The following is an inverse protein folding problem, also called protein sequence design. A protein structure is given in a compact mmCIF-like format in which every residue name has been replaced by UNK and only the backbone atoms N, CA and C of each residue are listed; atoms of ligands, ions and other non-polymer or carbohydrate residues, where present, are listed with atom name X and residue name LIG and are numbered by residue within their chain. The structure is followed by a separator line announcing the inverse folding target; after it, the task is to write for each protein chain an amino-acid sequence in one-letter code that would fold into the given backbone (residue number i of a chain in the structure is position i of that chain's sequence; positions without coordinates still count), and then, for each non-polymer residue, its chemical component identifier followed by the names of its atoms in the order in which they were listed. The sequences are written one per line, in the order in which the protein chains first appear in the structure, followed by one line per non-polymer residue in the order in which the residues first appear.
data_IF_779752893128
#
_entry.id   IF_779752893128
#
_cell.length_a   1.000
_cell.length_b   1.000
_cell.length_c   1.000
_cell.angle_alpha   90.00
_cell.angle_beta   90.00
_cell.angle_gamma   90.00
#
_symmetry.space_group_name_H-M   'P 1'
#
loop_
_entity.id
_entity.type
_entity.pdbx_description
1 polymer ?
#
# COMPACT_ATOMS: atom_id res chain seq x y z
N UNK A 1 15.43 6.54 29.06
CA UNK A 1 15.67 5.37 29.58
C UNK A 1 15.75 5.29 28.06
N UNK A 2 16.21 4.07 27.02
CA UNK A 2 16.18 3.59 25.98
C UNK A 2 15.00 2.93 25.76
N UNK A 3 14.01 3.36 24.47
CA UNK A 3 12.62 2.60 24.45
C UNK A 3 13.04 1.49 23.97
N UNK A 4 12.41 0.09 23.79
CA UNK A 4 11.99 -1.05 23.23
C UNK A 4 11.67 -0.72 22.43
N UNK A 5 12.02 -1.26 21.24
CA UNK A 5 11.09 -2.05 19.84
C UNK A 5 9.83 -2.97 20.30
N UNK A 6 8.92 -2.54 19.51
CA UNK A 6 7.86 -3.57 19.94
C UNK A 6 6.88 -4.05 18.87
N UNK A 7 6.03 -4.67 18.79
CA UNK A 7 5.33 -5.30 17.97
C UNK A 7 4.37 -4.12 16.71
N UNK A 8 4.33 -3.11 17.38
CA UNK A 8 3.93 -2.24 16.49
C UNK A 8 5.08 -1.53 15.49
N UNK A 9 6.35 -1.31 15.77
CA UNK A 9 7.36 -0.98 14.77
C UNK A 9 7.56 -2.11 13.91
N UNK A 10 7.33 -3.41 14.04
CA UNK A 10 7.61 -4.73 13.50
C UNK A 10 6.45 -4.74 11.94
N UNK A 11 5.37 -4.57 12.62
CA UNK A 11 3.59 -4.30 12.15
C UNK A 11 3.78 -3.15 11.16
N UNK A 12 4.43 -1.89 11.38
CA UNK A 12 4.41 -0.97 10.89
C UNK A 12 5.28 -0.79 9.64
N UNK A 13 7.14 -1.52 9.94
CA UNK A 13 7.81 -2.07 8.90
C UNK A 13 7.23 -2.91 7.38
N UNK A 14 6.18 -3.96 8.45
CA UNK A 14 5.88 -4.35 7.52
C UNK A 14 4.65 -3.75 6.38
N UNK A 15 4.02 -3.12 7.18
CA UNK A 15 3.06 -1.99 6.40
C UNK A 15 3.94 -1.51 5.01
N UNK A 16 4.80 -1.15 5.23
CA UNK A 16 5.59 0.63 4.53
C UNK A 16 5.99 -0.79 3.66
N UNK A 17 7.21 -1.85 3.85
CA UNK A 17 7.52 -2.71 2.71
C UNK A 17 6.30 -3.42 1.72
N UNK A 18 4.94 -3.37 2.29
CA UNK A 18 3.80 -4.39 1.28
C UNK A 18 3.60 -3.03 0.54
N UNK A 19 3.39 -1.84 1.23
CA UNK A 19 3.05 -0.82 0.38
C UNK A 19 3.80 -0.31 -0.60
N UNK A 20 5.26 -0.20 -0.56
CA UNK A 20 6.36 -0.05 -1.40
C UNK A 20 5.86 -1.15 -2.43
N UNK A 21 6.24 -2.30 -2.54
CA UNK A 21 6.16 -3.51 -3.35
C UNK A 21 4.48 -3.49 -4.23
N UNK A 22 3.85 -2.77 -3.50
CA UNK A 22 2.04 -2.70 -4.19
C UNK A 22 2.40 -1.21 -5.44
N UNK A 23 3.08 -0.56 -4.65
CA UNK A 23 3.30 1.17 -5.54
C UNK A 23 4.73 0.19 -6.82
N UNK A 24 5.38 -0.08 -6.61
CA UNK A 24 6.58 -0.85 -7.47
C UNK A 24 5.70 -1.93 -8.30
N UNK A 25 4.81 -2.50 -8.04
CA UNK A 25 3.96 -3.59 -8.75
C UNK A 25 2.91 -2.73 -9.89
N UNK A 26 2.48 -2.11 -9.46
CA UNK A 26 1.81 -0.95 -10.20
C UNK A 26 2.20 -0.35 -11.22
N UNK A 27 3.67 0.38 -10.93
CA UNK A 27 4.16 0.96 -11.88
C UNK A 27 4.82 0.15 -12.63
N UNK A 28 5.22 -1.46 -12.24
CA UNK A 28 5.25 -2.49 -13.68
C UNK A 28 4.22 -2.79 -14.47
N UNK A 29 3.14 -2.63 -13.76
CA UNK A 29 1.82 -2.82 -14.55
C UNK A 29 1.62 -2.18 -15.69
N UNK A 30 1.68 -0.55 -15.35
CA UNK A 30 1.59 0.55 -16.25
C UNK A 30 2.29 0.06 -17.25
N UNK A 31 3.69 -0.31 -17.53
CA UNK A 31 4.67 -0.50 -18.26
C UNK A 31 4.56 -1.78 -19.04
N UNK A 32 3.25 -2.58 -18.70
CA UNK A 32 3.05 -3.83 -19.30
C UNK A 32 2.09 -3.27 -20.93
N UNK A 33 2.06 -4.10 -21.85
CA UNK A 33 1.80 -3.92 -23.35
C UNK A 33 0.13 -3.59 -23.13
N UNK A 34 -0.65 -4.26 -22.32
CA UNK A 34 -2.07 -4.46 -22.46
C UNK A 34 -2.66 -3.22 -21.52
N UNK A 35 -2.08 -3.17 -20.24
CA UNK A 35 -2.55 -1.85 -19.44
C UNK A 35 -1.61 -0.34 -19.73
N UNK A 36 -0.21 -0.53 -20.34
CA UNK A 36 0.00 1.04 -20.74
C UNK A 36 -0.51 2.19 -21.35
N UNK A 37 -1.47 1.61 -22.57
CA UNK A 37 -2.56 2.46 -23.23
C UNK A 37 -3.75 2.92 -21.70
N UNK A 38 -3.83 3.06 -20.74
CA UNK A 38 -4.54 3.35 -20.26
C UNK A 38 -3.97 4.00 -18.66
N UNK A 39 -2.30 4.29 -19.21
CA UNK A 39 -1.61 5.21 -18.35
C UNK A 39 -1.43 5.25 -16.67
N UNK A 40 -1.07 5.95 -16.14
CA UNK A 40 -1.11 6.21 -14.45
C UNK A 40 -1.78 6.54 -13.95
N UNK A 41 -2.78 6.04 -12.73
CA UNK A 41 -3.67 7.24 -12.13
C UNK A 41 -2.93 7.36 -10.95
N UNK A 42 -2.59 9.20 -11.29
CA UNK A 42 -2.30 10.00 -10.43
C UNK A 42 -2.83 9.85 -8.77
N UNK A 43 -3.96 9.02 -8.43
CA UNK A 43 -4.79 10.05 -7.59
C UNK A 43 -4.11 8.24 -6.89
N UNK A 44 -4.03 7.27 -7.26
CA UNK A 44 -3.37 5.73 -7.05
C UNK A 44 -1.67 6.10 -6.34
N UNK A 45 -1.64 6.80 -7.23
CA UNK A 45 0.49 6.82 -6.70
C UNK A 45 -0.05 8.12 -5.54
N UNK A 46 -0.48 8.62 -5.57
CA UNK A 46 -0.48 9.75 -4.37
C UNK A 46 -0.92 9.03 -3.48
N UNK A 47 -2.22 8.00 -3.23
CA UNK A 47 -2.40 7.41 -2.18
C UNK A 47 -1.40 6.72 -1.57
N UNK A 48 -0.57 5.50 -2.52
CA UNK A 48 0.31 5.25 -2.39
C UNK A 48 1.49 5.57 -1.39
N UNK A 49 1.77 6.72 -2.07
CA UNK A 49 3.01 7.73 -1.52
C UNK A 49 2.48 8.33 -0.50
N UNK A 50 1.66 8.94 -0.57
CA UNK A 50 1.41 9.87 1.36
C UNK A 50 0.92 7.92 2.23
N UNK A 51 0.51 7.43 1.88
CA UNK A 51 0.25 6.34 2.90
C UNK A 51 1.90 6.28 3.50
N UNK A 52 2.50 5.84 2.23
CA UNK A 52 3.81 5.25 2.83
C UNK A 52 4.77 6.39 4.01
N UNK A 53 4.82 7.38 3.32
CA UNK A 53 5.36 8.69 3.34
C UNK A 53 4.93 8.83 5.77
N UNK A 54 3.42 8.51 5.62
CA UNK A 54 2.77 8.37 6.95
C UNK A 54 3.43 7.51 7.84
N UNK A 55 3.59 6.40 7.02
CA UNK A 55 3.57 5.19 8.36
C UNK A 55 5.24 5.19 8.43
N UNK A 56 6.38 5.85 7.91
CA UNK A 56 7.63 6.21 7.80
C UNK A 56 7.38 7.12 8.94
N UNK A 57 7.02 8.57 9.02
CA UNK A 57 6.49 9.02 9.80
C UNK A 57 6.23 8.81 11.47
N UNK A 58 5.12 7.43 11.48
CA UNK A 58 5.26 7.19 12.10
C UNK A 58 5.86 6.60 13.41
N UNK A 59 6.65 5.45 12.39
CA UNK A 59 8.51 4.96 12.88
C UNK A 59 8.69 6.13 13.46
N UNK A 60 9.31 6.93 12.73
CA UNK A 60 10.32 7.89 13.04
C UNK A 60 9.60 8.71 14.28
N UNK A 61 8.49 8.90 14.20
CA UNK A 61 8.14 9.61 15.80
C UNK A 61 8.23 8.65 16.60
N UNK A 62 7.31 7.52 16.45
CA UNK A 62 7.56 6.67 17.73
C UNK A 62 8.69 6.30 17.95
N UNK A 63 9.74 6.12 17.73
CA UNK A 63 11.32 6.09 17.72
C UNK A 63 11.67 7.28 19.20
N UNK A 64 11.39 8.28 18.66
CA UNK A 64 11.75 9.32 19.50
C UNK A 64 11.03 9.81 20.60
N UNK A 65 9.61 8.58 21.06
CA UNK A 65 8.79 8.90 21.93
C UNK A 65 7.78 9.69 21.57
N UNK A 66 6.20 9.01 21.16
CA UNK A 66 5.05 9.33 20.97
C UNK A 66 4.77 10.44 21.82
N UNK A 67 4.44 11.60 20.70
CA UNK A 67 3.91 12.47 21.61
C UNK A 67 2.29 12.58 21.42
N UNK A 68 1.49 12.34 21.93
CA UNK A 68 0.08 12.48 21.76
C UNK A 68 -0.80 13.04 20.90
N UNK A 69 -0.42 14.01 20.02
CA UNK A 69 -1.04 14.50 18.05
C UNK A 69 -0.31 13.24 17.35
N UNK A 70 0.74 12.63 18.07
CA UNK A 70 0.90 11.17 16.93
C UNK A 70 0.18 10.27 16.60
N UNK A 71 -0.52 10.64 17.49
CA UNK A 71 -1.85 9.46 16.82
C UNK A 71 -3.00 8.88 16.17
N UNK A 72 -2.71 10.77 15.61
CA UNK A 72 -3.33 10.84 14.24
C UNK A 72 -2.73 9.60 12.78
N UNK A 73 -1.72 10.10 12.93
CA UNK A 73 -0.53 9.55 11.77
C UNK A 73 -1.22 7.73 11.52
N UNK A 74 -0.80 7.17 12.51
CA UNK A 74 -1.57 5.88 11.64
C UNK A 74 -2.48 5.40 11.12
N UNK A 75 -3.94 6.45 11.76
CA UNK A 75 -4.77 6.80 11.39
C UNK A 75 -4.60 7.01 9.75
N UNK A 76 -4.38 8.11 9.74
CA UNK A 76 -4.70 8.69 8.71
C UNK A 76 -3.75 7.67 7.63
N UNK A 77 -2.53 7.02 8.05
CA UNK A 77 -1.64 6.41 6.80
C UNK A 77 -2.99 4.92 6.63
N UNK A 78 -3.39 4.63 7.40
CA UNK A 78 -4.30 3.50 7.27
C UNK A 78 -5.41 3.77 6.23
N UNK A 79 -6.14 5.08 6.54
CA UNK A 79 -7.41 5.14 5.85
C UNK A 79 -6.35 5.97 4.27
N UNK A 80 -5.42 6.54 3.85
CA UNK A 80 -5.21 6.65 2.82
C UNK A 80 -4.61 5.50 1.85
N UNK A 81 -4.17 4.42 2.81
CA UNK A 81 -4.18 3.10 1.91
C UNK A 81 -4.69 2.26 1.78
N UNK A 82 -6.06 2.60 2.40
CA UNK A 82 -7.24 2.01 2.47
C UNK A 82 -8.04 2.34 0.80
N UNK A 83 -8.30 4.01 0.86
CA UNK A 83 -8.20 4.63 -0.10
C UNK A 83 -7.69 4.12 -1.72
N UNK A 84 -6.07 4.02 -1.40
CA UNK A 84 -5.55 3.79 -2.46
C UNK A 84 -6.08 2.63 -2.88
N UNK A 85 -6.49 1.79 -2.20
CA UNK A 85 -6.37 0.03 -2.69
C UNK A 85 -7.89 0.27 -3.66
N UNK A 86 -8.91 1.15 -2.77
CA UNK A 86 -10.25 1.31 -3.26
C UNK A 86 -10.01 1.52 -4.73
N UNK A 87 -9.58 2.98 -5.08
CA UNK A 87 -8.91 3.99 -6.48
C UNK A 87 -8.19 2.73 -7.28
N UNK A 88 -6.83 1.77 -6.60
CA UNK A 88 -6.54 0.74 -7.67
C UNK A 88 -7.58 -0.61 -8.15
N UNK A 89 -8.36 -0.51 -7.56
CA UNK A 89 -9.49 -1.71 -7.63
C UNK A 89 -9.89 -1.10 -8.93
N UNK A 90 -11.03 0.14 -8.44
CA UNK A 90 -11.53 0.74 -9.39
C UNK A 90 -11.11 1.25 -10.68
N UNK A 91 -9.68 1.42 -10.82
CA UNK A 91 -8.71 1.57 -12.15
C UNK A 91 -8.64 0.63 -12.81
N UNK A 92 -8.72 -0.81 -12.15
CA UNK A 92 -8.17 -1.94 -13.03
C UNK A 92 -9.18 -2.99 -12.86
N UNK A 93 -10.45 -2.55 -12.45
CA UNK A 93 -11.70 -3.88 -11.91
C UNK A 93 -12.29 -4.29 -13.64
N UNK A 94 -12.46 -3.46 -14.47
CA UNK A 94 -13.23 -3.62 -15.94
C UNK A 94 -12.13 -4.41 -17.07
N UNK A 95 -10.89 -4.24 -16.61
CA UNK A 95 -9.40 -4.88 -17.45
C UNK A 95 -9.13 -6.21 -17.05
N UNK A 96 -9.43 -6.87 -15.44
CA UNK A 96 -9.43 -7.74 -14.73
C UNK A 96 -10.57 -8.60 -15.27
N UNK A 97 -11.88 -7.79 -15.58
CA UNK A 97 -13.09 -8.93 -15.86
C UNK A 97 -12.67 -9.31 -17.26
N UNK A 98 -11.97 -8.22 -17.99
CA UNK A 98 -11.83 -8.43 -19.69
C UNK A 98 -10.97 -9.47 -19.59
N UNK A 99 -9.86 -9.69 -19.27
CA UNK A 99 -8.66 -10.24 -19.26
C UNK A 99 -9.09 -11.66 -19.07
N UNK A 100 -9.87 -11.82 -18.03
CA UNK A 100 -10.30 -13.33 -16.99
C UNK A 100 -11.63 -14.19 -17.61
N UNK A 101 -11.82 -13.39 -19.24
CA UNK A 101 -13.13 -13.45 -19.80
C UNK A 101 -12.92 -13.71 -21.02
N UNK A 102 -13.18 -13.09 -22.23
CA UNK A 102 -13.01 -12.50 -23.37
C UNK A 102 -11.24 -12.10 -24.34
N UNK A 103 -10.66 -11.75 -23.31
CA UNK A 103 -9.22 -11.15 -23.62
C UNK A 103 -8.08 -12.31 -22.98
N UNK A 104 -8.17 -13.29 -22.52
CA UNK A 104 -7.79 -14.27 -21.95
C UNK A 104 -6.21 -14.90 -22.74
N UNK A 105 -5.51 -14.06 -23.32
CA UNK A 105 -4.44 -14.49 -24.16
C UNK A 105 -3.50 -14.49 -23.30
N UNK A 106 -2.29 -15.65 -23.36
CA UNK A 106 -1.55 -16.08 -21.92
C UNK A 106 -0.48 -14.41 -22.29
N UNK A 107 -0.28 -13.77 -23.10
CA UNK A 107 0.31 -12.80 -22.79
C UNK A 107 -0.45 -11.58 -22.24
N UNK A 108 -1.71 -11.25 -22.24
CA UNK A 108 -2.84 -10.44 -21.18
C UNK A 108 -2.57 -11.05 -19.91
N UNK A 109 -2.45 -12.81 -19.60
CA UNK A 109 -2.56 -13.26 -18.43
C UNK A 109 -1.39 -12.56 -17.67
N UNK A 110 0.09 -12.70 -18.84
CA UNK A 110 1.51 -12.65 -17.94
C UNK A 110 1.27 -10.77 -17.88
N UNK A 111 0.82 -10.03 -18.09
CA UNK A 111 0.41 -8.61 -18.31
C UNK A 111 -0.29 -8.29 -16.79
N UNK A 112 -1.14 -9.00 -16.42
CA UNK A 112 -2.39 -9.00 -15.54
C UNK A 112 -1.48 -9.56 -14.43
N UNK A 113 -0.17 -10.25 -14.21
CA UNK A 113 0.40 -10.56 -13.09
C UNK A 113 0.97 -9.76 -12.08
N UNK A 114 1.33 -8.43 -12.68
CA UNK A 114 2.06 -7.44 -12.16
C UNK A 114 0.49 -6.57 -11.22
N UNK A 115 -0.40 -6.78 -12.37
CA UNK A 115 -1.56 -6.26 -11.36
C UNK A 115 -2.28 -6.45 -10.78
N UNK A 116 -2.39 -8.13 -10.23
CA UNK A 116 -2.74 -8.84 -9.35
C UNK A 116 -1.60 -8.27 -8.07
N UNK A 117 -0.53 -8.63 -8.66
CA UNK A 117 0.50 -8.53 -7.33
C UNK A 117 0.55 -7.05 -6.61
N UNK A 118 0.24 -5.95 -7.35
CA UNK A 118 -0.03 -4.87 -6.83
C UNK A 118 -1.54 -4.67 -6.23
N UNK A 119 -2.66 -4.95 -6.44
CA UNK A 119 -3.58 -5.20 -6.01
C UNK A 119 -3.59 -5.61 -4.34
N UNK A 120 -2.91 -7.24 -4.31
CA UNK A 120 -2.45 -8.08 -2.94
C UNK A 120 -1.72 -7.02 -2.29
N UNK A 121 -0.45 -6.87 -2.17
CA UNK A 121 0.29 -5.55 -1.84
C UNK A 121 0.08 -4.92 -1.01
N UNK A 122 -1.19 -4.21 -2.00
CA UNK A 122 -1.48 -3.03 -1.27
C UNK A 122 -2.72 -2.99 -0.48
N UNK A 123 -3.50 -4.08 -0.62
CA UNK A 123 -4.40 -4.79 0.34
C UNK A 123 -3.81 -4.99 1.53
N UNK A 124 -2.99 -6.14 1.67
CA UNK A 124 -2.04 -6.61 2.67
C UNK A 124 -1.38 -5.39 3.83
N UNK A 125 -1.24 -3.91 2.41
CA UNK A 125 -0.15 -3.24 3.29
C UNK A 125 -1.18 -2.41 3.91
N UNK A 126 -2.88 -2.26 3.70
CA UNK A 126 -3.84 -1.27 4.08
C UNK A 126 -4.02 -2.29 5.53
N UNK A 127 -4.29 -3.48 5.37
CA UNK A 127 -4.98 -4.09 6.31
C UNK A 127 -3.67 -4.11 8.12
N UNK A 128 -2.36 -4.26 7.30
CA UNK A 128 -1.10 -4.07 8.12
C UNK A 128 -1.15 -2.99 8.68
N UNK A 129 -1.49 -1.83 8.42
CA UNK A 129 -1.67 -0.56 8.86
C UNK A 129 -2.98 -0.03 9.70
N UNK A 130 -3.83 -0.80 9.49
CA UNK A 130 -5.16 -1.10 10.65
C UNK A 130 -5.07 -1.69 11.46
N UNK A 131 -4.27 -2.48 11.73
CA UNK A 131 -3.63 -3.19 13.25
C UNK A 131 -2.93 -3.12 13.69
N UNK A 132 -1.41 -2.45 12.63
CA UNK A 132 -0.60 -1.68 13.55
C UNK A 132 -1.06 -0.50 14.25
N UNK A 133 -2.17 0.01 13.76
CA UNK A 133 -2.45 1.63 14.55
C UNK A 133 -2.74 1.40 16.00
N UNK A 134 -3.29 0.19 16.39
CA UNK A 134 -3.91 -0.63 17.64
C UNK A 134 -2.41 -0.81 18.44
N UNK A 135 -1.20 -0.81 17.87
CA UNK A 135 0.51 -1.22 18.87
C UNK A 135 0.94 0.35 18.80
N UNK A 136 1.76 0.31 19.97
CA UNK A 136 3.15 1.73 19.76
C UNK A 136 4.12 1.02 19.23
N UNK A 137 4.71 1.69 18.58
CA UNK A 137 5.84 1.57 17.86
C UNK A 137 7.17 0.76 19.05
N UNK A 138 7.00 1.87 20.15
CA UNK A 138 8.35 1.82 21.10
C UNK A 138 7.16 1.33 23.00
N UNK A 139 7.81 0.95 23.14
CA UNK A 139 7.63 0.63 25.25
C UNK A 139 8.82 1.34 25.85
N UNK A 140 8.26 1.29 27.13
CA UNK A 140 9.28 2.24 27.80
C UNK A 140 9.69 0.64 28.95
#
# INVERSE_FOLDING_TARGET
MARKKSAGLFLTALTVIAAVVGCAAYMVNTGTNYYAKMGVDSTVVACLVIGIVAEIAVILVGLKGTPQWADILPVCGSVVLMVGVVMLLNARINNLAAVFTFENSAANMADTTSCIVAIAATLIAALFAIVSAFFDVTRE
#
